data_IF_388308937982
#
_entry.id   IF_388308937982
#
_cell.length_a   1.000
_cell.length_b   1.000
_cell.length_c   1.000
_cell.angle_alpha   90.00
_cell.angle_beta   90.00
_cell.angle_gamma   90.00
#
_symmetry.space_group_name_H-M   'P 1'
#
loop_
_entity.id
_entity.type
_entity.pdbx_description
1 polymer ?
#
# COMPACT_ATOMS: atom_id res chain seq x y z
N UNK A 1 17.53 5.34 4.45
CA UNK A 1 16.57 5.66 5.60
C UNK A 1 15.21 4.94 5.61
N UNK A 2 14.56 5.16 6.97
CA UNK A 2 13.17 4.65 6.47
C UNK A 2 12.07 5.89 6.25
N UNK A 3 10.80 5.45 5.37
CA UNK A 3 9.97 6.29 4.70
C UNK A 3 9.50 7.16 6.19
N UNK A 4 9.09 8.26 5.52
CA UNK A 4 8.85 9.53 5.82
C UNK A 4 7.42 10.01 5.72
N UNK A 5 6.13 9.99 7.13
CA UNK A 5 4.85 10.68 6.00
C UNK A 5 4.87 11.42 6.51
N UNK A 6 3.93 12.32 5.88
CA UNK A 6 3.28 13.97 5.93
C UNK A 6 2.13 14.13 5.89
N UNK A 7 0.98 14.80 6.71
CA UNK A 7 0.36 15.54 6.05
C UNK A 7 0.65 16.92 5.62
N UNK A 8 0.41 17.22 4.36
CA UNK A 8 0.67 17.97 3.33
C UNK A 8 -0.43 18.99 3.80
N UNK A 9 -0.09 20.61 4.01
CA UNK A 9 -0.97 21.21 3.82
C UNK A 9 -0.69 22.00 3.16
N UNK A 10 -1.90 22.84 2.59
CA UNK A 10 -1.78 24.24 1.86
C UNK A 10 -2.01 25.57 2.24
N UNK A 11 -1.83 26.40 2.07
CA UNK A 11 -2.03 27.65 2.78
C UNK A 11 -3.22 27.99 3.40
N UNK A 12 -4.41 27.50 3.41
CA UNK A 12 -5.80 27.43 4.25
C UNK A 12 -5.50 26.06 5.19
N UNK A 13 -4.53 25.58 5.15
CA UNK A 13 -4.48 24.63 6.32
C UNK A 13 -5.38 23.22 6.07
N UNK A 14 -5.64 22.68 4.67
CA UNK A 14 -6.09 21.79 4.21
C UNK A 14 -5.11 20.92 3.91
N UNK A 15 -5.75 19.60 3.71
CA UNK A 15 -5.32 18.30 3.86
C UNK A 15 -5.83 17.54 2.88
N UNK A 16 -5.58 17.45 1.77
CA UNK A 16 -6.43 16.41 0.61
C UNK A 16 -6.04 14.69 0.60
N UNK A 17 -4.74 14.47 1.32
CA UNK A 17 -3.89 12.73 1.06
C UNK A 17 -3.01 13.16 1.74
N UNK A 18 -2.37 12.03 3.04
CA UNK A 18 -0.94 11.98 3.06
C UNK A 18 -0.20 11.63 2.14
N UNK A 19 1.33 12.30 2.28
CA UNK A 19 2.42 11.82 1.61
C UNK A 19 3.56 11.33 1.78
N UNK A 20 4.11 10.43 1.46
CA UNK A 20 5.28 9.74 1.81
C UNK A 20 6.42 10.18 0.99
N UNK A 21 7.65 10.52 2.01
CA UNK A 21 8.97 10.73 1.18
C UNK A 21 10.47 9.38 1.82
N UNK A 22 10.74 9.22 0.36
CA UNK A 22 11.06 8.11 0.70
C UNK A 22 12.73 8.37 0.18
N UNK A 23 13.71 7.13 0.99
CA UNK A 23 15.07 7.25 0.40
C UNK A 23 15.50 7.23 -0.78
N UNK A 24 14.90 7.79 -1.73
CA UNK A 24 15.42 7.51 -3.29
C UNK A 24 14.87 9.12 -3.38
N UNK A 25 14.59 9.98 -2.09
CA UNK A 25 14.45 11.10 -2.49
C UNK A 25 13.18 11.44 -3.34
N UNK A 26 12.47 10.68 -3.26
CA UNK A 26 11.00 10.74 -4.12
C UNK A 26 9.71 11.35 -3.16
N UNK A 27 8.27 11.88 -3.63
CA UNK A 27 7.78 12.00 -2.75
C UNK A 27 6.32 11.55 -3.46
N UNK A 28 5.45 10.74 -3.00
CA UNK A 28 4.38 9.95 -3.26
C UNK A 28 3.22 10.17 -1.90
N UNK A 29 1.58 10.31 -3.44
CA UNK A 29 0.52 10.86 -2.32
C UNK A 29 -0.17 9.47 -2.25
N UNK A 30 -1.25 9.29 -1.56
CA UNK A 30 -2.01 8.35 -1.58
C UNK A 30 -3.37 9.15 -2.71
N UNK A 31 -3.69 8.29 -3.48
CA UNK A 31 -4.57 7.83 -4.38
C UNK A 31 -5.42 7.31 -4.29
N UNK A 32 -6.67 7.97 -3.39
CA UNK A 32 -7.81 7.04 -3.11
C UNK A 32 -8.85 6.22 -4.26
N UNK A 33 -8.76 7.24 -5.39
CA UNK A 33 -9.23 6.34 -6.55
C UNK A 33 -8.80 5.40 -7.40
N UNK A 34 -7.06 5.05 -6.94
CA UNK A 34 -6.23 3.99 -7.67
C UNK A 34 -5.89 3.58 -7.02
N UNK A 35 -6.45 3.35 -5.49
CA UNK A 35 -5.22 3.18 -3.92
C UNK A 35 -4.71 2.35 -4.26
N UNK A 36 -3.92 3.25 -4.71
CA UNK A 36 -2.33 3.26 -4.50
C UNK A 36 -1.41 4.81 -4.60
N UNK A 37 0.07 4.58 -3.95
CA UNK A 37 0.44 5.79 -3.88
C UNK A 37 1.42 6.01 -5.22
N UNK A 38 0.88 7.31 -5.55
CA UNK A 38 1.73 8.11 -6.77
C UNK A 38 2.60 9.04 -6.78
N UNK A 39 3.98 9.00 -7.52
CA UNK A 39 5.33 9.75 -7.56
C UNK A 39 4.55 11.06 -8.09
N UNK A 40 4.65 12.27 -6.96
CA UNK A 40 4.14 13.56 -6.79
C UNK A 40 5.71 14.68 -7.33
N UNK A 41 5.97 14.68 -8.98
CA UNK A 41 7.40 15.87 -8.75
C UNK A 41 7.09 17.10 -8.39
N UNK A 42 5.63 17.72 -8.27
CA UNK A 42 5.52 18.93 -7.45
C UNK A 42 5.74 18.97 -6.77
N UNK A 43 5.19 17.78 -5.33
CA UNK A 43 5.69 17.64 -4.19
C UNK A 43 6.93 17.70 -3.52
N UNK A 44 7.64 16.90 -4.50
CA UNK A 44 9.20 16.75 -4.44
C UNK A 44 9.76 18.06 -4.54
N UNK A 45 9.64 18.44 -5.71
CA UNK A 45 10.34 19.92 -6.15
C UNK A 45 9.80 21.14 -4.61
N UNK A 46 8.26 20.83 -4.58
CA UNK A 46 8.53 21.77 -3.09
C UNK A 46 9.13 21.49 -1.89
N UNK A 47 9.27 19.79 -1.32
CA UNK A 47 9.70 19.63 -0.71
C UNK A 47 11.10 20.33 0.09
N UNK A 48 11.70 20.14 -1.50
CA UNK A 48 13.58 19.90 -1.18
C UNK A 48 13.73 21.55 -1.20
N UNK A 49 13.08 22.20 -2.27
CA UNK A 49 13.23 23.68 -3.39
C UNK A 49 12.44 25.13 -2.47
N UNK A 50 11.40 24.64 -2.59
CA UNK A 50 10.13 25.92 -2.57
C UNK A 50 9.58 26.20 -1.65
N UNK A 51 9.06 24.65 -0.94
CA UNK A 51 9.01 24.98 0.57
C UNK A 51 7.19 25.95 0.75
N UNK A 52 6.83 26.46 -0.02
CA UNK A 52 5.22 26.96 -0.38
C UNK A 52 4.59 25.88 0.74
N UNK A 53 4.12 24.54 0.52
CA UNK A 53 3.57 23.90 1.55
C UNK A 53 3.91 23.37 2.89
N UNK A 54 2.97 23.34 3.91
CA UNK A 54 3.51 22.65 5.07
C UNK A 54 3.26 21.46 5.27
N UNK A 55 4.85 20.56 5.52
CA UNK A 55 4.60 19.52 5.86
C UNK A 55 4.82 18.57 7.61
N UNK A 56 3.43 18.47 7.97
CA UNK A 56 3.46 18.35 9.38
C UNK A 56 4.07 16.54 9.42
N UNK A 57 4.71 16.26 10.03
CA UNK A 57 4.94 14.67 10.89
C UNK A 57 3.84 13.97 10.55
N UNK A 58 3.32 12.84 10.26
CA UNK A 58 2.14 11.82 10.17
C UNK A 58 3.10 10.30 11.20
N UNK A 59 2.90 10.40 12.07
CA UNK A 59 3.06 9.07 12.23
C UNK A 59 2.57 7.57 11.93
N UNK A 60 2.81 6.63 11.57
CA UNK A 60 2.86 5.60 10.42
C UNK A 60 1.60 4.89 11.16
N UNK A 61 0.99 5.04 12.05
CA UNK A 61 -0.15 4.01 12.79
C UNK A 61 -1.39 5.41 12.72
N UNK A 62 -1.16 6.70 12.25
CA UNK A 62 -1.74 7.37 11.78
C UNK A 62 -2.24 7.71 10.47
N UNK A 63 -1.65 7.08 9.03
CA UNK A 63 -1.59 6.89 8.15
C UNK A 63 -3.02 6.10 7.48
N UNK A 64 -3.20 4.98 8.09
CA UNK A 64 -4.27 4.52 7.40
C UNK A 64 -5.47 4.98 7.66
N UNK A 65 -5.61 5.70 9.23
CA UNK A 65 -6.67 6.93 9.52
C UNK A 65 -7.04 7.63 8.26
N UNK A 66 -6.09 8.25 8.19
CA UNK A 66 -5.55 9.52 6.89
C UNK A 66 -5.82 9.47 5.80
N UNK A 67 -5.44 8.00 5.17
CA UNK A 67 -5.90 7.58 3.96
C UNK A 67 -7.48 7.76 3.54
N UNK A 68 -8.20 7.12 4.85
CA UNK A 68 -9.27 6.66 4.73
C UNK A 68 -10.32 7.98 4.90
N UNK A 69 -9.61 8.91 5.54
CA UNK A 69 -10.40 9.90 5.29
C UNK A 69 -10.15 11.13 4.01
N UNK A 70 -9.05 10.39 2.85
CA UNK A 70 -8.84 11.32 1.60
C UNK A 70 -9.47 11.42 1.10
N UNK A 71 -10.24 12.76 0.24
CA UNK A 71 -11.20 12.88 -0.47
C UNK A 71 -11.06 12.22 -2.22
N UNK A 72 -11.72 11.25 -2.84
CA UNK A 72 -11.85 10.74 -3.95
C UNK A 72 -11.69 12.03 -4.77
N UNK A 73 -11.20 12.06 -6.02
CA UNK A 73 -10.93 13.06 -6.95
C UNK A 73 -12.32 12.99 -7.58
N UNK A 74 -13.00 13.74 -7.88
CA UNK A 74 -14.23 13.84 -8.98
C UNK A 74 -13.71 13.75 -10.52
N UNK A 75 -14.22 12.20 -10.83
CA UNK A 75 -13.92 11.87 -11.79
C UNK A 75 -14.63 12.90 -13.41
N UNK A 76 -15.76 13.55 -13.01
CA UNK A 76 -16.18 14.37 -13.87
C UNK A 76 -15.68 15.74 -14.38
N UNK A 77 -15.30 15.45 -13.16
CA UNK A 77 -14.58 17.69 -13.20
C UNK A 77 -13.10 17.41 -14.07
N UNK A 78 -12.07 16.46 -13.09
CA UNK A 78 -10.61 16.02 -13.36
C UNK A 78 -10.34 14.49 -13.76
N UNK A 79 -11.28 13.68 -14.92
CA UNK A 79 -10.84 12.47 -15.23
C UNK A 79 -9.74 12.27 -15.83
N UNK A 80 -9.07 13.33 -16.41
CA UNK A 80 -7.78 13.71 -16.90
C UNK A 80 -6.79 12.81 -16.63
N UNK A 81 -6.63 13.15 -15.04
CA UNK A 81 -5.67 13.52 -13.86
C UNK A 81 -5.99 11.93 -13.26
N UNK A 82 -7.19 11.28 -12.93
CA UNK A 82 -6.91 10.43 -12.67
C UNK A 82 -6.81 9.44 -13.98
N UNK A 83 -6.74 9.18 -15.01
CA UNK A 83 -6.23 8.48 -16.59
C UNK A 83 -4.81 8.92 -16.24
N UNK A 84 -3.79 9.89 -15.76
CA UNK A 84 -2.71 10.25 -15.74
C UNK A 84 -1.61 9.66 -14.55
N UNK A 85 -2.59 9.17 -13.55
CA UNK A 85 -2.10 8.34 -11.97
C UNK A 85 -2.63 7.09 -12.77
N UNK A 86 -3.77 6.32 -13.53
CA UNK A 86 -3.75 5.23 -14.18
C UNK A 86 -2.86 4.62 -14.95
N UNK A 87 -2.20 4.95 -15.85
CA UNK A 87 -1.14 5.65 -16.91
C UNK A 87 0.42 5.57 -16.09
N UNK A 88 0.91 6.16 -15.08
CA UNK A 88 1.96 6.14 -14.28
C UNK A 88 3.02 5.06 -14.61
N UNK A 89 4.11 5.09 -14.83
CA UNK A 89 4.78 3.83 -14.68
C UNK A 89 4.99 3.54 -13.22
N UNK A 90 5.37 1.68 -13.37
CA UNK A 90 5.10 0.99 -12.22
C UNK A 90 6.33 1.43 -11.21
N UNK A 91 7.40 2.03 -12.55
CA UNK A 91 8.65 2.68 -10.66
C UNK A 91 7.79 4.38 -10.45
N UNK A 92 7.11 4.60 -10.59
CA UNK A 92 6.23 5.82 -10.07
C UNK A 92 5.13 5.44 -8.67
N UNK A 93 4.39 4.30 -8.87
CA UNK A 93 3.66 3.46 -8.13
C UNK A 93 3.62 2.79 -7.01
N UNK A 94 3.43 3.14 -5.51
CA UNK A 94 3.65 2.46 -4.84
C UNK A 94 2.68 1.77 -4.34
N UNK A 95 2.45 1.00 -3.48
CA UNK A 95 1.43 0.37 -2.33
C UNK A 95 2.20 0.63 -1.06
N UNK A 96 0.92 0.66 0.06
CA UNK A 96 1.20 0.64 1.29
C UNK A 96 2.40 -0.01 1.80
N UNK A 97 2.40 -0.86 1.53
CA UNK A 97 3.53 -2.19 1.92
C UNK A 97 5.09 -1.99 1.09
N UNK A 98 4.63 -1.25 0.30
CA UNK A 98 5.89 -0.75 -0.43
C UNK A 98 6.98 0.58 0.26
N UNK A 99 6.12 1.25 1.12
CA UNK A 99 6.40 2.06 1.86
C UNK A 99 6.62 2.14 3.32
N UNK A 100 6.24 0.77 3.33
CA UNK A 100 6.63 0.50 4.99
C UNK A 100 5.48 0.22 6.27
N UNK A 101 4.07 0.59 5.16
CA UNK A 101 3.10 0.01 6.01
C UNK A 101 2.56 -0.44 6.10
N UNK A 102 1.81 -1.31 7.40
CA UNK A 102 0.92 -2.21 7.29
C UNK A 102 -0.64 -2.33 7.64
N UNK A 103 -1.13 -1.74 6.32
CA UNK A 103 -2.65 -1.81 6.44
C UNK A 103 -3.52 -2.98 6.89
N UNK A 104 -4.37 -3.20 8.33
CA UNK A 104 -4.89 -3.91 8.85
C UNK A 104 -6.24 -4.28 8.07
N UNK A 105 -7.05 -5.15 7.19
CA UNK A 105 -8.32 -5.48 6.31
C UNK A 105 -7.48 -4.70 4.72
N UNK A 106 -6.67 -4.14 4.34
CA UNK A 106 -6.32 -4.44 2.99
C UNK A 106 -6.40 -5.56 2.02
N UNK A 107 -7.26 -5.88 2.12
CA UNK A 107 -7.48 -7.06 0.85
C UNK A 107 -6.56 -6.75 -0.20
N UNK A 108 -5.65 -8.41 -0.43
CA UNK A 108 -4.75 -8.16 -1.91
C UNK A 108 -6.03 -7.49 -2.77
N UNK A 109 -5.88 -6.37 -3.80
CA UNK A 109 -5.96 -6.23 -4.48
C UNK A 109 -6.14 -7.29 -5.68
N UNK A 110 -6.95 -7.56 -6.83
CA UNK A 110 -7.70 -8.45 -7.62
C UNK A 110 -6.53 -9.35 -8.17
N UNK A 111 -6.60 -10.75 -8.33
CA UNK A 111 -5.69 -11.99 -7.87
C UNK A 111 -4.39 -11.30 -8.87
N UNK A 112 -4.54 -10.92 -9.66
CA UNK A 112 -3.76 -10.30 -11.07
C UNK A 112 -2.57 -9.41 -10.37
N UNK A 113 -2.84 -8.52 -9.48
CA UNK A 113 -2.15 -7.29 -8.57
C UNK A 113 -1.37 -8.53 -7.57
N UNK A 114 -1.99 -9.19 -6.93
CA UNK A 114 -1.08 -9.83 -5.99
C UNK A 114 0.04 -10.98 -6.51
N UNK A 115 -0.19 -10.99 -8.00
CA UNK A 115 0.60 -11.95 -8.40
C UNK A 115 1.51 -11.16 -8.73
N UNK A 116 1.43 -9.99 -9.79
CA UNK A 116 2.54 -8.91 -10.31
C UNK A 116 3.51 -8.40 -9.22
N UNK A 117 2.57 -8.33 -7.60
CA UNK A 117 3.63 -8.10 -6.53
C UNK A 117 4.89 -8.72 -6.30
N UNK A 118 3.92 -10.39 -5.83
CA UNK A 118 4.34 -11.31 -5.92
C UNK A 118 5.67 -11.52 -6.73
N UNK A 119 5.49 -11.49 -8.06
CA UNK A 119 6.21 -11.68 -9.24
C UNK A 119 7.55 -10.54 -8.94
N UNK A 120 7.68 -9.31 -8.75
CA UNK A 120 8.52 -8.04 -8.39
C UNK A 120 8.83 -7.92 -7.18
N UNK A 121 9.28 -8.76 -5.44
CA UNK A 121 9.72 -8.70 -4.69
C UNK A 121 9.95 -9.55 -4.69
N UNK A 122 11.14 -10.06 -3.50
CA UNK A 122 11.75 -11.04 -2.37
C UNK A 122 11.29 -10.98 -1.27
N UNK A 123 10.43 -10.32 -1.25
CA UNK A 123 10.05 -9.67 -0.04
C UNK A 123 8.34 -10.20 0.64
N UNK A 124 7.94 -9.96 1.89
CA UNK A 124 7.17 -10.58 2.64
C UNK A 124 5.62 -9.53 1.95
N UNK A 125 5.10 -10.48 1.28
CA UNK A 125 3.33 -9.75 0.45
C UNK A 125 2.16 -10.04 1.34
N UNK A 126 1.38 -9.26 1.70
CA UNK A 126 0.28 -9.43 2.50
C UNK A 126 -1.13 -10.13 1.17
N UNK A 127 -1.01 -11.77 1.65
CA UNK A 127 -2.38 -11.88 0.39
C UNK A 127 -3.84 -11.99 1.35
N UNK A 128 -4.01 -11.59 2.42
CA UNK A 128 -5.24 -11.78 2.89
C UNK A 128 -5.47 -11.60 4.55
N UNK A 129 -5.50 -10.43 4.82
CA UNK A 129 -6.70 -10.32 6.39
C UNK A 129 -7.79 -11.04 6.94
N UNK A 130 -7.82 -11.49 7.86
CA UNK A 130 -8.78 -12.24 8.97
C UNK A 130 -8.78 -11.59 10.41
N UNK A 131 -10.09 -10.90 10.41
CA UNK A 131 -10.30 -10.45 11.65
C UNK A 131 -10.02 -11.06 12.33
N UNK A 132 -9.43 -10.58 13.46
CA UNK A 132 -9.29 -11.50 15.05
C UNK A 132 -10.05 -11.53 15.74
N UNK A 133 -10.30 -12.86 16.07
CA UNK A 133 -12.12 -12.81 16.86
C UNK A 133 -12.66 -14.57 16.93
N UNK A 134 -11.99 -15.39 16.94
CA UNK A 134 -12.39 -16.83 16.86
C UNK A 134 -11.42 -17.83 16.54
N UNK A 135 -11.20 -19.14 16.64
CA UNK A 135 -10.49 -20.48 16.09
C UNK A 135 -10.78 -20.31 14.58
N UNK A 136 -11.98 -19.82 14.55
CA UNK A 136 -12.18 -20.71 12.85
C UNK A 136 -11.57 -19.48 12.42
N UNK A 137 -11.11 -17.62 12.44
CA UNK A 137 -10.23 -17.19 11.73
C UNK A 137 -8.67 -17.56 12.13
N UNK A 138 -8.12 -18.50 12.91
CA UNK A 138 -6.76 -18.52 12.98
C UNK A 138 -6.93 -19.97 12.02
N UNK A 139 -8.14 -20.86 12.67
CA UNK A 139 -7.79 -22.05 11.46
C UNK A 139 -7.47 -21.31 9.87
N UNK A 140 -8.38 -20.88 9.38
CA UNK A 140 -8.74 -20.21 7.92
C UNK A 140 -7.42 -19.46 6.96
N UNK A 141 -6.84 -18.88 7.96
CA UNK A 141 -5.66 -18.22 8.63
C UNK A 141 -3.90 -19.06 7.93
N UNK A 142 -4.06 -20.04 9.08
CA UNK A 142 -3.10 -20.67 8.92
C UNK A 142 -3.21 -22.09 7.79
N UNK A 143 -4.71 -22.67 7.41
CA UNK A 143 -5.14 -23.09 6.34
C UNK A 143 -4.62 -22.60 5.01
N UNK A 144 -5.08 -20.86 5.11
CA UNK A 144 -4.52 -20.60 3.52
C UNK A 144 -2.92 -20.84 3.83
N UNK A 145 -2.25 -20.39 4.48
CA UNK A 145 -0.93 -20.22 4.63
C UNK A 145 -0.11 -21.49 4.08
N UNK A 146 -0.98 -23.20 4.82
CA UNK A 146 -0.70 -24.24 4.34
C UNK A 146 -1.05 -24.12 2.35
N UNK A 147 -1.75 -23.72 2.19
CA UNK A 147 -2.34 -24.04 0.49
C UNK A 147 -1.27 -23.11 0.04
N UNK A 148 -0.84 -22.09 0.03
CA UNK A 148 -0.50 -21.19 -0.28
C UNK A 148 1.34 -22.01 -0.50
N UNK A 149 1.84 -22.63 0.69
CA UNK A 149 2.77 -23.06 1.00
C UNK A 149 3.09 -24.73 -0.14
N UNK A 150 1.82 -24.84 -0.56
CA UNK A 150 1.86 -26.34 -0.98
C UNK A 150 1.66 -26.43 -2.53
N UNK A 151 1.13 -24.68 -2.71
CA UNK A 151 0.92 -24.46 -4.24
C UNK A 151 -0.48 -25.03 -4.68
N UNK A 152 -1.04 -25.06 -3.79
CA UNK A 152 -2.62 -25.25 -3.58
C UNK A 152 -3.56 -24.22 -4.66
N UNK A 153 -3.16 -22.93 -4.24
CA UNK A 153 -3.65 -21.87 -5.27
C UNK A 153 -3.49 -21.51 -6.72
N UNK A 154 -3.95 -22.01 -7.40
CA UNK A 154 -3.76 -21.40 -8.50
C UNK A 154 -3.24 -20.24 -9.24
N UNK A 155 -4.05 -19.73 -9.10
CA UNK A 155 -3.79 -18.35 -9.31
C UNK A 155 -2.50 -17.94 -8.85
N UNK A 156 -1.76 -18.25 -7.82
CA UNK A 156 -0.32 -17.89 -6.78
C UNK A 156 0.63 -19.22 -7.47
N UNK A 157 0.06 -20.32 -7.86
CA UNK A 157 0.94 -21.01 -8.36
C UNK A 157 1.71 -21.00 -9.95
N UNK A 158 1.66 -20.08 -10.38
CA UNK A 158 2.12 -19.81 -11.73
C UNK A 158 3.74 -19.28 -10.83
N UNK A 159 4.05 -18.82 -9.96
CA UNK A 159 4.95 -17.88 -9.37
C UNK A 159 6.26 -18.84 -9.14
N UNK A 160 5.95 -20.10 -9.54
CA UNK A 160 6.46 -21.30 -8.10
C UNK A 160 6.59 -21.27 -7.23
N UNK A 161 7.70 -21.98 -6.68
CA UNK A 161 7.47 -22.19 -5.03
C UNK A 161 7.45 -20.90 -4.00
N UNK A 162 6.48 -20.89 -3.24
CA UNK A 162 5.79 -19.69 -2.43
C UNK A 162 6.49 -20.01 -0.91
N UNK A 163 6.80 -19.10 -0.02
CA UNK A 163 7.07 -19.51 1.24
C UNK A 163 5.68 -18.18 2.01
N UNK A 164 4.79 -19.01 2.87
CA UNK A 164 3.75 -17.95 3.58
C UNK A 164 3.24 -18.23 4.83
N UNK A 165 3.56 -17.47 5.60
CA UNK A 165 3.09 -17.48 7.10
C UNK A 165 1.82 -16.63 7.47
N UNK A 166 1.54 -16.81 8.80
CA UNK A 166 0.56 -15.88 9.60
C UNK A 166 0.84 -15.26 10.53
N UNK A 167 0.82 -13.91 10.65
CA UNK A 167 1.29 -12.96 11.70
C UNK A 167 0.45 -11.95 12.04
N UNK A 168 0.44 -11.89 13.46
CA UNK A 168 -0.24 -11.50 14.17
C UNK A 168 -0.09 -9.43 13.70
N UNK A 169 -1.10 -8.76 13.40
CA UNK A 169 -1.29 -7.51 13.27
C UNK A 169 -2.42 -6.59 13.97
N UNK A 170 -2.20 -5.83 14.88
CA UNK A 170 -2.95 -5.56 15.77
C UNK A 170 -4.06 -6.65 16.27
N UNK A 171 -5.29 -6.29 16.28
CA UNK A 171 -6.37 -7.27 16.30
C UNK A 171 -6.92 -8.08 15.06
N UNK A 172 -6.25 -8.33 14.63
CA UNK A 172 -6.24 -9.15 13.23
C UNK A 172 -5.30 -9.96 12.64
N UNK A 173 -5.34 -10.94 11.62
CA UNK A 173 -4.59 -12.36 11.60
C UNK A 173 -4.11 -11.91 10.02
N UNK A 174 -3.10 -11.82 9.91
CA UNK A 174 -2.57 -10.96 8.66
C UNK A 174 -1.61 -12.54 7.52
N UNK A 175 -2.30 -12.99 6.11
CA UNK A 175 -1.35 -14.24 5.73
C UNK A 175 -0.59 -13.34 4.75
N UNK A 176 0.58 -13.99 4.75
CA UNK A 176 2.13 -12.82 4.38
C UNK A 176 2.39 -14.03 3.15
N UNK A 177 2.57 -13.82 2.06
CA UNK A 177 3.87 -14.95 0.83
C UNK A 177 4.63 -14.61 0.73
N UNK A 178 6.08 -14.69 0.38
CA UNK A 178 6.98 -14.45 -0.35
C UNK A 178 7.48 -15.79 -1.75
N UNK A 179 8.19 -15.19 -2.54
CA UNK A 179 8.81 -16.17 -3.37
C UNK A 179 10.22 -16.68 -2.62
N UNK A 180 10.05 -18.19 -3.29
CA UNK A 180 11.44 -18.18 -2.46
C UNK A 180 12.78 -18.58 -3.90
N UNK A 181 13.38 -18.03 -4.00
CA UNK A 181 14.53 -18.55 -4.85
C UNK A 181 14.62 -19.57 -5.63
#
# INVERSE_FOLDING_TARGET
MATQFFRVLNALGQTNAPAAWTDDHRMFVWVPNTRSWHRSRELETDYLIDRELTYEPLPSDDVPPAMAAAKRIDERSAGWLIEEYRNQPPADRRTSSDLGLRIAGERATTARVLIERLASTSGWVVVKTYPSGGRAAERSAASLASDIRRGQRKALSKLGQLDARVTPSGADLVVEARRLP
#
